data_IF_046478261898
#
_entry.id   IF_046478261898
#
_cell.length_a   1.000
_cell.length_b   1.000
_cell.length_c   1.000
_cell.angle_alpha   90.00
_cell.angle_beta   90.00
_cell.angle_gamma   90.00
#
_symmetry.space_group_name_H-M   'P 1'
#
loop_
_entity.id
_entity.type
_entity.pdbx_description
1 polymer ?
#
# COMPACT_ATOMS: atom_id res chain seq x y z
N UNK A 1 -28.52 -40.94 19.00
CA UNK A 1 -28.63 -40.50 17.51
C UNK A 1 -27.96 -38.84 17.73
N UNK A 2 -29.22 -38.45 17.84
CA UNK A 2 -29.14 -36.54 17.42
C UNK A 2 -27.55 -35.87 18.00
N UNK A 3 -27.08 -36.71 19.35
CA UNK A 3 -25.86 -36.26 19.77
C UNK A 3 -24.81 -36.30 19.20
N UNK A 4 -24.55 -38.02 18.34
CA UNK A 4 -23.63 -38.54 17.51
C UNK A 4 -23.50 -37.49 16.34
N UNK A 5 -24.94 -36.74 16.11
CA UNK A 5 -24.81 -36.29 14.40
C UNK A 5 -23.99 -35.23 14.66
N UNK A 6 -24.29 -34.31 15.53
CA UNK A 6 -24.11 -32.92 16.11
C UNK A 6 -22.45 -32.97 16.55
N UNK A 7 -21.79 -33.55 17.09
CA UNK A 7 -20.49 -34.14 17.35
C UNK A 7 -19.65 -34.01 16.19
N UNK A 8 -20.17 -35.27 14.55
CA UNK A 8 -20.10 -35.36 13.57
C UNK A 8 -19.53 -34.16 12.77
N UNK A 9 -20.99 -33.75 12.80
CA UNK A 9 -20.46 -31.98 12.04
C UNK A 9 -20.23 -31.09 12.64
N UNK A 10 -19.50 -30.92 13.74
CA UNK A 10 -18.68 -30.12 14.53
C UNK A 10 -17.61 -30.77 14.14
N UNK A 11 -16.98 -31.73 14.25
CA UNK A 11 -15.83 -32.53 14.07
C UNK A 11 -15.38 -32.06 12.42
N UNK A 12 -15.86 -32.47 11.42
CA UNK A 12 -16.23 -32.19 10.16
C UNK A 12 -15.88 -30.14 9.71
N UNK A 13 -16.56 -29.64 10.44
CA UNK A 13 -16.45 -27.83 10.06
C UNK A 13 -15.03 -27.67 11.18
N UNK A 14 -14.99 -28.09 11.73
CA UNK A 14 -13.32 -28.22 12.75
C UNK A 14 -12.00 -28.34 11.43
N UNK A 15 -12.32 -29.67 11.23
CA UNK A 15 -11.70 -29.92 9.88
C UNK A 15 -11.55 -29.15 8.57
N UNK A 16 -12.78 -28.42 7.93
CA UNK A 16 -12.44 -27.82 7.00
C UNK A 16 -12.00 -26.58 7.32
N UNK A 17 -11.60 -26.07 8.93
CA UNK A 17 -11.74 -24.80 8.78
C UNK A 17 -9.94 -24.83 9.10
N UNK A 18 -9.48 -26.34 9.35
CA UNK A 18 -8.12 -26.65 9.75
C UNK A 18 -7.78 -26.54 8.30
N UNK A 19 -8.22 -27.06 7.27
CA UNK A 19 -7.85 -27.33 6.00
C UNK A 19 -7.30 -25.38 5.04
N UNK A 20 -8.77 -25.26 5.21
CA UNK A 20 -8.75 -23.75 5.27
C UNK A 20 -7.44 -22.84 5.51
N UNK A 21 -7.17 -22.87 6.75
CA UNK A 21 -5.91 -22.39 7.49
C UNK A 21 -4.92 -22.65 6.89
N UNK A 22 -4.58 -24.04 6.68
CA UNK A 22 -3.33 -24.95 5.97
C UNK A 22 -2.97 -24.59 4.45
N UNK A 23 -4.51 -23.74 3.92
CA UNK A 23 -3.97 -23.42 2.73
C UNK A 23 -4.47 -22.41 2.58
N UNK A 24 -4.19 -21.21 3.18
CA UNK A 24 -4.55 -19.76 2.67
C UNK A 24 -2.90 -19.47 2.64
N UNK A 25 -2.20 -19.06 1.60
CA UNK A 25 -0.71 -18.67 1.05
C UNK A 25 -0.29 -17.87 2.10
N UNK A 26 0.51 -18.17 2.68
CA UNK A 26 1.25 -17.62 4.01
C UNK A 26 1.48 -16.66 3.35
N UNK A 27 0.87 -15.29 3.81
CA UNK A 27 1.31 -13.90 3.96
C UNK A 27 2.69 -13.65 3.48
N UNK A 28 3.52 -13.40 2.54
CA UNK A 28 4.58 -12.88 2.69
C UNK A 28 5.25 -12.62 4.11
N UNK A 29 5.70 -12.91 4.56
CA UNK A 29 6.18 -12.95 6.00
C UNK A 29 6.81 -11.14 5.51
N UNK A 30 6.73 -10.29 6.20
CA UNK A 30 7.32 -9.16 6.05
C UNK A 30 8.43 -9.39 5.96
N UNK A 31 9.28 -9.39 5.06
CA UNK A 31 11.01 -9.32 4.93
C UNK A 31 11.78 -8.56 5.67
N UNK A 32 10.81 -7.66 6.80
CA UNK A 32 11.56 -6.59 7.12
C UNK A 32 11.71 -7.39 8.88
N UNK A 33 11.24 -8.48 8.86
CA UNK A 33 11.53 -9.00 10.24
C UNK A 33 12.91 -9.96 10.37
N UNK A 34 13.05 -10.39 9.53
CA UNK A 34 14.39 -11.04 8.82
C UNK A 34 15.76 -10.09 8.77
N UNK A 35 16.40 -10.01 9.49
CA UNK A 35 17.65 -9.69 10.28
C UNK A 35 17.72 -8.37 9.03
N UNK A 36 18.41 -7.07 9.77
CA UNK A 36 18.63 -5.63 9.05
C UNK A 36 19.61 -5.38 7.97
N UNK A 37 20.37 -6.53 7.47
CA UNK A 37 21.50 -6.56 6.78
C UNK A 37 21.06 -7.62 5.50
N UNK A 38 20.16 -8.51 5.32
CA UNK A 38 19.63 -8.99 4.45
C UNK A 38 18.60 -8.35 4.10
N UNK A 39 17.70 -6.88 5.23
CA UNK A 39 16.73 -6.14 4.10
C UNK A 39 17.50 -5.08 2.94
N UNK A 40 18.50 -4.94 3.86
CA UNK A 40 19.55 -4.08 2.67
C UNK A 40 19.36 -4.92 0.89
N UNK A 41 20.14 -6.08 1.59
CA UNK A 41 20.63 -6.91 -0.03
C UNK A 41 19.57 -6.93 -0.92
N UNK A 42 18.75 -7.75 0.40
CA UNK A 42 17.56 -7.94 -0.91
C UNK A 42 16.66 -6.48 -1.84
N UNK A 43 16.93 -5.52 -1.08
CA UNK A 43 16.34 -4.52 -0.98
C UNK A 43 16.88 -4.38 -2.86
N UNK A 44 18.19 -3.89 -2.82
CA UNK A 44 19.56 -3.29 -3.65
C UNK A 44 19.43 -4.92 -4.65
N UNK A 45 19.16 -6.06 -4.61
CA UNK A 45 18.53 -7.26 -5.33
C UNK A 45 17.57 -6.62 -6.42
N UNK A 46 16.25 -6.23 -5.86
CA UNK A 46 14.95 -6.28 -6.19
C UNK A 46 15.36 -4.56 -7.10
N UNK A 47 15.99 -4.02 -6.55
CA UNK A 47 16.03 -2.33 -7.43
C UNK A 47 16.86 -2.80 -8.69
N UNK A 48 18.04 -3.66 -8.86
CA UNK A 48 18.55 -4.20 -9.82
C UNK A 48 17.92 -4.86 -10.55
N UNK A 49 17.16 -5.81 -10.29
CA UNK A 49 15.84 -6.32 -11.45
C UNK A 49 15.31 -5.93 -12.01
N UNK A 50 14.86 -4.60 -11.61
CA UNK A 50 13.97 -3.63 -12.01
C UNK A 50 14.52 -2.97 -12.96
N UNK A 51 15.71 -2.45 -12.86
CA UNK A 51 16.39 -1.78 -13.84
C UNK A 51 16.82 -2.90 -14.86
N UNK A 52 17.41 -3.63 -14.52
CA UNK A 52 17.50 -5.00 -15.74
C UNK A 52 16.22 -4.90 -16.83
N UNK A 53 14.48 -5.07 -16.11
CA UNK A 53 13.67 -4.79 -16.71
C UNK A 53 13.56 -3.83 -17.71
N UNK A 54 14.34 -2.66 -17.58
CA UNK A 54 14.11 -1.25 -18.27
C UNK A 54 13.04 -0.42 -17.58
N UNK A 55 13.29 -0.66 -15.96
CA UNK A 55 12.05 0.08 -15.40
C UNK A 55 13.35 1.36 -15.10
N UNK A 56 12.57 2.23 -14.36
CA UNK A 56 13.48 3.37 -13.96
C UNK A 56 12.93 3.80 -12.75
N UNK A 57 13.57 3.56 -11.58
CA UNK A 57 13.17 3.71 -10.57
C UNK A 57 13.56 4.88 -9.77
N UNK A 58 14.44 5.93 -10.30
CA UNK A 58 14.62 7.24 -9.90
C UNK A 58 14.38 8.26 -10.81
N UNK A 59 13.22 8.41 -10.85
CA UNK A 59 12.32 9.43 -11.45
C UNK A 59 13.07 10.47 -11.88
N UNK A 60 13.47 11.98 -12.64
CA UNK A 60 14.58 12.52 -12.30
C UNK A 60 13.31 13.74 -11.85
N UNK A 61 12.67 14.07 -11.88
CA UNK A 61 11.43 14.94 -11.19
C UNK A 61 10.11 14.37 -10.96
N UNK A 62 9.67 14.79 -9.48
CA UNK A 62 8.54 14.18 -8.80
C UNK A 62 8.07 16.21 -8.82
N UNK A 63 7.44 16.63 -9.28
CA UNK A 63 6.53 17.99 -8.98
C UNK A 63 5.03 17.91 -7.41
N UNK A 64 5.47 18.11 -6.94
CA UNK A 64 4.83 18.36 -5.59
C UNK A 64 4.04 19.55 -5.65
N UNK A 65 2.89 19.35 -6.04
CA UNK A 65 2.03 20.49 -5.90
C UNK A 65 1.23 21.06 -4.89
N UNK A 66 1.14 19.82 -3.33
CA UNK A 66 0.56 20.12 -2.10
C UNK A 66 1.49 19.01 -1.11
N UNK A 67 2.21 20.44 0.05
CA UNK A 67 2.27 19.29 0.88
C UNK A 67 1.68 18.55 1.89
N UNK A 68 1.73 17.77 2.74
CA UNK A 68 0.79 16.61 3.99
C UNK A 68 0.25 17.80 4.63
N UNK A 69 0.81 18.77 4.92
CA UNK A 69 0.22 19.63 5.85
C UNK A 69 -1.15 20.72 5.04
N UNK A 70 -0.13 21.10 4.00
CA UNK A 70 -1.49 21.84 3.58
C UNK A 70 -2.31 21.23 2.94
N UNK A 71 -2.62 19.89 2.47
CA UNK A 71 -3.55 19.51 1.87
C UNK A 71 -4.55 18.89 3.21
N UNK A 72 -3.77 18.76 4.48
CA UNK A 72 -4.78 18.40 5.76
C UNK A 72 -5.22 19.53 5.94
N UNK A 73 -5.10 20.45 6.02
CA UNK A 73 -5.60 21.97 6.18
C UNK A 73 -6.48 22.58 5.13
N UNK A 74 -6.33 21.60 4.02
CA UNK A 74 -7.34 22.55 2.60
C UNK A 74 -8.88 21.65 2.88
N UNK A 75 -8.37 20.15 3.12
CA UNK A 75 -9.30 18.88 2.81
C UNK A 75 -10.05 18.42 3.88
N UNK A 76 -9.52 19.28 5.21
CA UNK A 76 -10.27 19.18 6.32
C UNK A 76 -11.85 19.63 6.30
N UNK A 77 -12.51 20.02 5.20
CA UNK A 77 -13.54 19.93 5.75
C UNK A 77 -14.58 19.10 4.77
N UNK A 78 -13.99 18.06 4.44
CA UNK A 78 -14.67 17.04 3.63
C UNK A 78 -15.52 16.33 3.88
N UNK A 79 -16.73 16.07 3.60
CA UNK A 79 -17.45 14.57 4.59
C UNK A 79 -17.55 13.38 4.12
N UNK A 80 -17.83 12.58 5.42
CA UNK A 80 -16.90 11.01 5.32
C UNK A 80 -17.85 10.80 3.95
N UNK A 81 -16.93 9.83 3.22
CA UNK A 81 -17.40 9.22 1.83
C UNK A 81 -17.38 10.08 0.45
N UNK A 82 -17.20 11.58 0.73
CA UNK A 82 -17.02 12.51 -0.57
C UNK A 82 -15.68 12.84 -0.84
N UNK A 83 -15.39 12.66 -2.19
CA UNK A 83 -14.23 12.77 -3.09
C UNK A 83 -14.59 13.84 -3.96
N UNK A 84 -13.37 14.25 -4.40
CA UNK A 84 -13.37 15.69 -5.08
C UNK A 84 -12.24 14.82 -6.51
N UNK A 85 -12.97 13.98 -6.80
CA UNK A 85 -11.90 13.56 -8.18
C UNK A 85 -11.64 14.15 -9.35
N UNK A 86 -12.63 15.34 -9.71
CA UNK A 86 -11.49 16.49 -10.88
C UNK A 86 -10.72 17.19 -10.13
N UNK A 87 -9.69 17.13 -8.81
CA UNK A 87 -9.08 18.00 -8.59
C UNK A 87 -8.09 16.93 -8.68
N UNK A 88 -6.76 16.63 -9.27
CA UNK A 88 -5.87 16.55 -9.18
C UNK A 88 -4.56 16.71 -8.19
N UNK A 89 -4.13 15.77 -7.40
CA UNK A 89 -3.05 16.43 -6.10
C UNK A 89 -1.69 15.73 -6.70
N UNK A 90 -0.54 16.36 -6.48
CA UNK A 90 0.46 15.38 -6.07
C UNK A 90 1.09 15.49 -4.69
N UNK A 91 1.45 14.84 -4.08
CA UNK A 91 1.90 14.35 -2.81
C UNK A 91 2.64 13.78 -2.76
N UNK A 92 4.21 13.94 -1.81
CA UNK A 92 5.31 13.26 -1.59
C UNK A 92 5.44 12.88 0.14
N UNK A 93 5.89 12.02 0.64
CA UNK A 93 5.73 11.10 1.88
C UNK A 93 6.69 10.19 2.16
N UNK A 94 6.80 10.06 3.43
CA UNK A 94 7.68 8.63 3.42
C UNK A 94 6.86 7.83 3.87
N UNK A 95 6.66 6.80 3.40
CA UNK A 95 5.57 5.37 4.17
C UNK A 95 5.62 4.98 5.28
N UNK A 96 5.06 5.11 6.36
CA UNK A 96 5.13 4.66 7.74
C UNK A 96 4.44 3.18 8.10
N UNK A 97 3.46 3.03 7.71
CA UNK A 97 2.76 1.61 7.81
C UNK A 97 2.04 1.13 6.51
N UNK A 98 2.13 -0.16 5.72
CA UNK A 98 1.80 -0.45 5.01
C UNK A 98 0.66 -1.68 5.57
N UNK A 99 -0.67 -1.63 4.68
CA UNK A 99 -1.61 -2.57 5.22
C UNK A 99 -2.39 -3.00 4.16
N UNK A 100 -2.53 -4.25 3.26
CA UNK A 100 -3.20 -4.77 2.31
C UNK A 100 -4.27 -5.24 2.99
N UNK A 101 -5.70 -4.90 2.43
CA UNK A 101 -7.11 -4.93 2.32
C UNK A 101 -7.92 -6.22 1.22
N UNK A 102 -7.15 -7.81 1.37
CA UNK A 102 -7.21 -8.13 0.40
C UNK A 102 -6.05 -8.06 -1.21
N UNK A 103 -6.91 -8.82 -2.12
CA UNK A 103 -5.50 -8.26 -3.48
C UNK A 103 -5.76 -6.86 -4.36
N UNK A 104 -6.79 -6.10 -3.89
CA UNK A 104 -7.12 -5.53 -4.41
C UNK A 104 -7.51 -3.83 -3.92
N UNK A 105 -6.69 -3.72 -2.57
CA UNK A 105 -7.02 -2.83 -1.61
C UNK A 105 -5.83 -2.44 -1.37
N UNK A 106 -4.75 -1.58 -0.79
CA UNK A 106 -3.61 -1.41 0.12
C UNK A 106 -4.04 0.07 0.45
N UNK A 107 -3.65 0.17 1.88
CA UNK A 107 -3.52 1.51 2.76
C UNK A 107 -2.43 1.92 3.02
N UNK A 108 -1.61 3.32 2.99
CA UNK A 108 -0.51 3.69 3.48
C UNK A 108 -0.96 4.37 4.37
N UNK A 109 0.36 4.56 5.49
CA UNK A 109 0.20 5.89 6.33
C UNK A 109 1.35 6.74 5.43
N UNK A 110 1.14 7.68 4.93
CA UNK A 110 2.40 8.59 4.44
C UNK A 110 2.26 9.88 5.52
N UNK A 111 3.83 10.08 5.77
CA UNK A 111 4.09 11.16 6.65
C UNK A 111 5.07 12.25 5.84
N UNK A 112 5.30 13.66 5.96
CA UNK A 112 5.54 14.23 5.45
C UNK A 112 5.40 15.84 6.16
N UNK A 113 6.18 16.53 6.22
CA UNK A 113 6.73 17.68 7.34
C UNK A 113 5.73 17.46 8.41
N UNK A 114 5.77 16.34 9.17
CA UNK A 114 5.41 16.15 10.46
C UNK A 114 4.27 15.84 10.93
N UNK A 115 3.50 15.67 9.78
CA UNK A 115 1.90 15.67 9.75
C UNK A 115 1.67 14.17 8.67
N UNK A 116 0.98 13.40 9.25
CA UNK A 116 0.61 12.31 8.35
C UNK A 116 -0.62 12.22 8.30
N UNK A 117 -0.63 11.42 6.74
CA UNK A 117 -2.08 11.42 5.53
C UNK A 117 -2.49 9.98 5.41
N UNK A 118 -3.43 9.37 5.51
CA UNK A 118 -3.56 8.29 4.58
C UNK A 118 -4.00 8.04 3.13
N UNK A 119 -3.57 7.05 2.74
CA UNK A 119 -3.89 6.71 0.89
C UNK A 119 -4.42 5.47 1.19
N UNK A 120 -5.43 5.39 0.07
CA UNK A 120 -5.88 4.38 0.19
C UNK A 120 -6.03 3.90 -1.19
N UNK A 121 -4.94 3.02 -1.72
CA UNK A 121 -5.49 2.81 -3.04
C UNK A 121 -5.66 1.53 -3.40
N UNK A 122 -7.15 1.47 -4.68
CA UNK A 122 -7.55 0.91 -4.64
C UNK A 122 -7.13 0.43 -6.86
N UNK A 123 -7.19 -0.96 -6.87
CA UNK A 123 -6.61 -1.30 -8.06
C UNK A 123 -7.86 -1.31 -9.43
N UNK A 124 -9.19 -0.62 -8.73
CA UNK A 124 -10.12 -0.13 -9.62
C UNK A 124 -9.58 0.97 -10.27
N UNK A 125 -9.34 2.01 -9.34
CA UNK A 125 -9.22 3.54 -9.49
C UNK A 125 -7.30 4.00 -9.97
N UNK A 126 -6.85 2.71 -10.18
CA UNK A 126 -5.21 2.88 -10.72
C UNK A 126 -5.05 2.85 -12.33
N UNK A 127 -4.44 3.97 -12.94
CA UNK A 127 -4.82 4.23 -14.10
C UNK A 127 -3.62 2.79 -14.93
N UNK A 128 -2.65 2.22 -14.56
CA UNK A 128 -1.85 1.57 -15.11
C UNK A 128 -2.43 -0.06 -14.96
N UNK A 129 -3.77 -0.39 -14.61
CA UNK A 129 -4.11 -1.49 -14.35
C UNK A 129 -4.25 -2.09 -13.00
N UNK A 130 -4.34 -3.69 -13.08
CA UNK A 130 -4.33 -4.49 -11.94
C UNK A 130 -2.85 -5.31 -11.85
N UNK A 131 -2.29 -5.23 -13.22
CA UNK A 131 -1.42 -5.98 -13.11
C UNK A 131 -0.16 -5.28 -12.57
N UNK A 132 0.11 -3.95 -12.88
CA UNK A 132 1.10 -2.52 -12.76
C UNK A 132 0.90 -2.23 -10.98
N UNK A 133 -0.52 -2.32 -10.60
CA UNK A 133 -1.16 -1.91 -9.26
C UNK A 133 -0.12 -3.14 -8.36
N UNK A 134 -0.49 -4.20 -8.85
CA UNK A 134 0.10 -5.68 -8.19
C UNK A 134 1.46 -5.50 -7.78
N UNK A 135 2.68 -5.28 -8.93
CA UNK A 135 3.77 -5.17 -8.94
C UNK A 135 4.24 -3.63 -8.27
N UNK A 136 3.71 -2.36 -8.70
CA UNK A 136 4.22 -1.55 -7.76
C UNK A 136 3.90 -1.54 -6.00
N UNK A 137 2.92 -2.23 -5.52
CA UNK A 137 2.33 -2.65 -4.16
C UNK A 137 3.18 -3.59 -3.77
N UNK A 138 3.91 -3.98 -4.62
CA UNK A 138 4.78 -5.39 -4.19
C UNK A 138 6.09 -5.12 -4.10
N UNK A 139 6.19 -4.14 -4.22
CA UNK A 139 7.98 -2.93 -4.36
C UNK A 139 8.00 -1.98 -3.11
N UNK A 140 6.65 -1.34 -2.67
CA UNK A 140 6.53 -0.25 -2.20
C UNK A 140 7.04 -0.75 -0.54
N UNK A 141 7.87 -0.36 0.23
CA UNK A 141 8.48 -1.02 1.89
C UNK A 141 7.84 0.01 2.72
N UNK A 142 8.03 -0.37 3.75
CA UNK A 142 7.87 0.51 5.00
C UNK A 142 9.29 1.56 4.54
N UNK A 143 9.64 2.60 4.73
CA UNK A 143 10.78 3.64 5.18
C UNK A 143 10.76 4.21 3.67
N UNK A 144 10.45 3.93 2.60
CA UNK A 144 10.54 4.47 1.03
C UNK A 144 9.66 5.30 1.18
N UNK A 145 10.10 6.64 0.56
CA UNK A 145 9.87 7.85 -0.10
C UNK A 145 8.90 7.80 -1.09
N UNK A 146 7.57 7.80 -1.76
CA UNK A 146 6.95 8.31 -2.34
C UNK A 146 6.73 9.43 -3.03
N UNK A 147 6.17 9.21 -4.25
CA UNK A 147 5.62 10.23 -4.79
C UNK A 147 3.82 9.89 -5.06
N UNK A 148 2.59 10.77 -4.86
CA UNK A 148 1.37 10.03 -5.24
C UNK A 148 0.61 10.87 -6.17
N UNK A 149 0.22 10.56 -7.02
CA UNK A 149 -0.36 11.50 -7.89
C UNK A 149 -1.90 10.86 -7.73
N UNK A 150 -3.02 11.43 -7.16
CA UNK A 150 -4.12 11.28 -7.30
C UNK A 150 -5.50 12.14 -7.34
N UNK A 151 -6.26 12.10 -6.11
CA UNK A 151 -7.66 12.83 -5.71
C UNK A 151 -7.40 13.00 -4.22
N UNK A 152 -7.77 13.93 -3.78
CA UNK A 152 -8.36 13.75 -2.25
C UNK A 152 -9.80 13.24 -1.92
N UNK A 153 -10.09 13.01 -0.73
CA UNK A 153 -11.35 12.47 -0.29
C UNK A 153 -11.38 12.22 1.06
N UNK A 154 -12.21 11.59 1.27
CA UNK A 154 -12.71 11.13 2.54
C UNK A 154 -13.40 10.18 3.00
N UNK A 155 -12.23 8.77 3.64
CA UNK A 155 -12.78 7.56 3.80
C UNK A 155 -14.63 7.44 4.27
N UNK A 156 -14.91 6.30 4.04
CA UNK A 156 -16.22 6.07 5.12
C UNK A 156 -16.09 6.14 6.21
N UNK A 157 -15.00 6.21 6.93
CA UNK A 157 -14.84 5.97 8.15
C UNK A 157 -14.53 7.53 9.25
N UNK A 158 -14.66 8.56 7.97
CA UNK A 158 -13.96 9.40 8.39
C UNK A 158 -12.35 10.27 7.75
N UNK A 159 -11.60 8.97 8.13
CA UNK A 159 -10.20 9.32 7.72
C UNK A 159 -9.98 10.63 6.43
N UNK A 160 -9.49 11.18 6.75
CA UNK A 160 -8.87 12.48 5.22
C UNK A 160 -7.59 11.15 4.69
N UNK A 161 -7.97 11.09 3.44
CA UNK A 161 -7.08 10.49 2.25
C UNK A 161 -6.87 11.11 1.09
N UNK A 162 -5.94 10.28 0.50
CA UNK A 162 -5.69 10.22 -0.90
C UNK A 162 -5.65 9.60 -2.08
N UNK A 163 -6.50 9.38 -2.88
CA UNK A 163 -6.72 8.38 -3.33
C UNK A 163 -6.09 8.10 -5.28
N UNK A 164 -5.30 7.21 -5.08
CA UNK A 164 -4.02 7.34 -5.91
C UNK A 164 -4.20 6.88 -7.42
N UNK A 165 -3.72 7.31 -8.52
CA UNK A 165 -4.03 6.60 -9.62
C UNK A 165 -2.70 6.55 -10.14
N UNK A 166 -1.91 7.23 -9.50
CA UNK A 166 -0.63 6.66 -9.71
C UNK A 166 0.60 6.63 -8.38
N UNK A 167 1.21 5.90 -8.45
CA UNK A 167 2.06 5.89 -7.32
C UNK A 167 3.91 6.01 -7.91
N UNK A 168 4.76 6.73 -7.50
CA UNK A 168 6.20 6.74 -8.37
C UNK A 168 6.89 6.36 -6.70
N UNK A 169 7.70 5.36 -6.46
CA UNK A 169 8.80 4.67 -5.64
C UNK A 169 10.33 5.76 -5.64
N UNK A 170 11.00 6.33 -5.21
CA UNK A 170 11.86 6.45 -4.77
C UNK A 170 12.58 6.01 -3.54
N UNK A 171 13.14 4.72 -4.28
CA UNK A 171 14.14 3.94 -2.88
C UNK A 171 14.71 5.00 -2.12
N UNK A 172 15.63 4.51 -1.05
CA UNK A 172 16.53 4.69 -0.26
C UNK A 172 17.77 5.27 -1.05
N UNK A 173 18.52 6.64 -0.47
CA UNK A 173 19.86 6.99 -1.40
C UNK A 173 20.75 5.77 -1.10
N UNK A 174 20.79 5.15 -0.43
CA UNK A 174 21.80 4.23 0.22
C UNK A 174 21.94 2.99 -0.55
N UNK A 175 20.91 2.85 -1.57
CA UNK A 175 21.29 1.98 -2.62
C UNK A 175 21.73 2.20 -4.08
N UNK A 176 21.48 3.54 -3.92
CA UNK A 176 22.06 4.27 -5.71
C UNK A 176 23.64 3.76 -5.82
N UNK A 177 23.83 3.28 -7.19
CA UNK A 177 25.03 2.81 -7.92
C UNK A 177 26.35 3.57 -7.50
#
# INVERSE_FOLDING_TARGET
>A
MKAQLAAQKKAEKLAKQQAEQANKPKKPEDEEELDPTKYFENRCAQIAKIEAAGGNWYPHKFEVTISVPEFIEKYSHLGNGEHIAEELVHVAGRIMLKRSSGSKLVFYTLQGEGKSLQVMSSAADYEEGFEAFTQIHGYIKRGDIVGIVGYPGRAKRGELSVFPHKIIVRPPSSCEP
#
